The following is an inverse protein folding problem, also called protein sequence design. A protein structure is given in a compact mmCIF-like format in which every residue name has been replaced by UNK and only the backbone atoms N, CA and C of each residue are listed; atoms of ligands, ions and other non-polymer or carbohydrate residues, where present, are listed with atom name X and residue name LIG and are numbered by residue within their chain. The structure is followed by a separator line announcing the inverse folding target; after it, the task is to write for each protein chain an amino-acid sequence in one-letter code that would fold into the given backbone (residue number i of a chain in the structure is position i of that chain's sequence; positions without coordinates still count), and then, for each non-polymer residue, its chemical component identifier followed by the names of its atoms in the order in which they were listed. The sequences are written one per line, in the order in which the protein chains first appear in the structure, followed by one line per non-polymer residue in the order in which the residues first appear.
data_IF_439254262368
#
_entry.id   IF_439254262368
#
_cell.length_a   1.000
_cell.length_b   1.000
_cell.length_c   1.000
_cell.angle_alpha   90.00
_cell.angle_beta   90.00
_cell.angle_gamma   90.00
#
_symmetry.space_group_name_H-M   'P 1'
#
loop_
_entity.id
_entity.type
_entity.pdbx_description
1 polymer ?
#
# COMPACT_ATOMS: atom_id res chain seq x y z
N UNK A 1 9.05 9.87 -21.31
CA UNK A 1 9.95 8.75 -21.19
C UNK A 1 9.71 8.00 -19.52
N UNK A 2 9.62 9.18 -18.77
CA UNK A 2 9.45 8.53 -17.38
C UNK A 2 8.10 7.22 -16.71
N UNK A 3 7.21 8.30 -16.99
CA UNK A 3 5.86 7.50 -17.23
C UNK A 3 5.85 5.57 -18.08
N UNK A 4 6.47 5.65 -18.97
CA UNK A 4 6.51 4.56 -20.23
C UNK A 4 6.99 3.86 -19.37
N UNK A 5 8.76 4.28 -18.60
CA UNK A 5 9.52 3.39 -17.56
C UNK A 5 8.98 2.68 -16.67
N UNK A 6 8.42 4.05 -15.82
CA UNK A 6 8.15 2.93 -14.39
C UNK A 6 6.12 1.94 -14.85
N UNK A 7 5.70 2.21 -16.28
CA UNK A 7 4.47 1.43 -17.13
C UNK A 7 5.30 -0.11 -17.34
N UNK A 8 6.31 0.18 -18.28
CA UNK A 8 7.43 -1.29 -18.46
C UNK A 8 7.49 -1.94 -17.14
N UNK A 9 8.02 -1.63 -15.79
CA UNK A 9 8.71 -1.72 -14.59
C UNK A 9 7.47 -3.13 -13.78
N UNK A 10 6.79 -2.16 -14.15
CA UNK A 10 5.28 -2.54 -13.66
C UNK A 10 4.11 -3.77 -14.03
N UNK A 11 4.78 -4.02 -15.70
CA UNK A 11 4.46 -4.70 -16.13
C UNK A 11 5.42 -5.92 -16.33
N UNK A 12 6.17 -5.80 -16.29
CA UNK A 12 7.37 -6.99 -16.85
C UNK A 12 8.13 -7.52 -15.35
N UNK A 13 7.86 -6.73 -14.09
CA UNK A 13 8.73 -7.29 -12.98
C UNK A 13 7.96 -7.50 -12.16
N UNK A 14 6.81 -6.65 -11.75
CA UNK A 14 5.95 -6.26 -10.29
C UNK A 14 4.43 -7.51 -10.48
N UNK A 15 3.92 -7.03 -12.05
CA UNK A 15 2.78 -7.63 -11.83
C UNK A 15 2.56 -8.90 -13.29
N UNK A 16 3.97 -9.46 -12.83
CA UNK A 16 3.81 -10.83 -14.11
C UNK A 16 2.89 -11.80 -13.65
N UNK A 17 2.41 -12.65 -14.06
CA UNK A 17 1.82 -14.36 -13.62
C UNK A 17 2.78 -14.61 -12.54
N UNK A 18 3.97 -14.68 -13.18
CA UNK A 18 5.18 -15.65 -12.35
C UNK A 18 5.04 -14.73 -10.86
N UNK A 19 5.55 -13.72 -10.92
CA UNK A 19 5.90 -13.11 -10.01
C UNK A 19 4.08 -13.07 -8.56
N UNK A 20 2.99 -12.88 -9.64
CA UNK A 20 1.33 -12.85 -8.53
C UNK A 20 1.65 -13.93 -8.27
N UNK A 21 1.64 -15.36 -8.88
CA UNK A 21 1.70 -16.93 -8.58
C UNK A 21 2.93 -17.02 -7.53
N UNK A 22 3.70 -16.42 -7.39
CA UNK A 22 4.80 -16.67 -6.00
C UNK A 22 4.67 -15.87 -4.55
N UNK A 23 3.45 -14.62 -4.78
CA UNK A 23 2.73 -14.10 -3.67
C UNK A 23 1.47 -14.59 -3.49
N UNK A 24 1.22 -15.70 -4.40
CA UNK A 24 -0.47 -16.78 -4.27
C UNK A 24 -0.44 -17.25 -2.30
N UNK A 25 0.66 -17.43 -1.38
CA UNK A 25 0.66 -17.86 -0.17
C UNK A 25 0.15 -16.36 0.81
N UNK A 26 0.55 -15.14 0.18
CA UNK A 26 -0.03 -14.36 0.99
C UNK A 26 -1.81 -13.78 0.82
N UNK A 27 -2.08 -14.26 -0.23
CA UNK A 27 -3.50 -14.26 -0.51
C UNK A 27 -4.42 -15.17 0.24
N UNK A 28 -3.88 -16.25 -0.44
CA UNK A 28 -3.89 -17.41 0.78
C UNK A 28 -4.58 -17.49 2.18
N UNK A 29 -3.19 -16.47 2.76
CA UNK A 29 -2.94 -17.01 4.51
C UNK A 29 -3.84 -15.65 4.96
N UNK A 30 -3.82 -14.56 4.50
CA UNK A 30 -4.92 -13.44 4.35
C UNK A 30 -6.53 -13.68 4.30
N UNK A 31 -6.62 -14.10 3.37
CA UNK A 31 -8.18 -14.76 3.00
C UNK A 31 -9.05 -16.01 3.75
N UNK A 32 -7.70 -16.90 4.60
CA UNK A 32 -8.00 -17.80 5.49
C UNK A 32 -7.90 -17.01 6.98
N UNK A 33 -7.40 -16.27 7.95
CA UNK A 33 -7.25 -15.51 8.75
C UNK A 33 -8.99 -14.38 8.45
N UNK A 34 -9.26 -14.02 7.18
CA UNK A 34 -10.47 -13.06 7.70
C UNK A 34 -11.39 -13.89 7.63
N UNK A 35 -11.81 -15.46 7.15
CA UNK A 35 -12.40 -16.33 7.38
C UNK A 35 -12.57 -16.69 8.91
N UNK A 36 -11.72 -17.25 10.06
CA UNK A 36 -11.56 -17.27 10.93
C UNK A 36 -11.72 -16.48 11.72
N UNK A 37 -11.68 -15.29 11.69
CA UNK A 37 -11.79 -14.09 12.13
C UNK A 37 -13.92 -13.49 11.96
N UNK A 38 -14.36 -14.21 10.89
CA UNK A 38 -15.79 -14.16 10.60
C UNK A 38 -16.33 -15.11 11.34
N UNK A 39 -15.89 -16.20 12.06
CA UNK A 39 -15.95 -17.59 12.34
C UNK A 39 -16.11 -17.36 14.08
N UNK A 40 -15.19 -16.32 14.12
CA UNK A 40 -15.15 -15.89 15.89
C UNK A 40 -16.00 -14.94 16.19
N UNK A 41 -16.15 -14.12 15.47
CA UNK A 41 -17.31 -13.20 15.50
C UNK A 41 -19.25 -13.22 15.46
N UNK A 42 -18.85 -14.59 14.73
CA UNK A 42 -20.58 -14.80 14.74
C UNK A 42 -21.19 -15.43 15.67
N UNK A 43 -22.45 -14.99 15.73
CA UNK A 43 -23.46 -15.23 17.25
C UNK A 43 -24.75 -15.73 16.38
N UNK A 44 -25.67 -16.40 17.29
CA UNK A 44 -26.94 -16.68 16.76
C UNK A 44 -27.83 -15.32 16.50
N UNK A 45 -28.42 -15.18 15.02
CA UNK A 45 -29.32 -14.03 14.58
C UNK A 45 -28.63 -12.72 14.57
N UNK A 46 -26.30 -12.78 14.77
CA UNK A 46 -26.50 -11.53 14.34
C UNK A 46 -25.75 -11.66 13.07
N UNK A 47 -26.63 -10.28 12.55
CA UNK A 47 -25.81 -9.90 11.12
C UNK A 47 -24.67 -9.05 11.22
N UNK A 48 -24.34 -9.83 10.05
CA UNK A 48 -22.78 -9.80 9.83
C UNK A 48 -22.29 -8.24 9.15
N UNK A 49 -21.16 -7.34 9.66
CA UNK A 49 -20.92 -6.35 8.41
C UNK A 49 -19.50 -6.54 7.55
N UNK A 50 -19.50 -7.07 6.61
CA UNK A 50 -18.81 -7.44 6.04
C UNK A 50 -17.62 -6.65 5.38
N UNK A 51 -17.85 -5.43 5.27
CA UNK A 51 -17.06 -4.66 5.00
C UNK A 51 -15.93 -4.29 6.16
N UNK A 52 -16.00 -4.47 7.15
CA UNK A 52 -14.82 -4.72 7.83
C UNK A 52 -14.05 -5.59 8.07
N UNK A 53 -13.94 -6.55 7.60
CA UNK A 53 -13.44 -7.81 7.09
C UNK A 53 -12.89 -7.66 5.66
N UNK A 54 -13.24 -7.30 4.62
CA UNK A 54 -12.87 -7.02 3.23
C UNK A 54 -12.18 -5.68 3.68
N UNK A 55 -12.04 -4.86 4.40
CA UNK A 55 -11.67 -3.82 4.58
C UNK A 55 -10.20 -4.46 5.09
N UNK A 56 -10.34 -5.24 5.60
CA UNK A 56 -8.97 -5.67 7.08
C UNK A 56 -8.23 -6.80 5.37
N UNK A 57 -8.71 -7.55 5.06
CA UNK A 57 -7.99 -8.46 3.91
C UNK A 57 -7.18 -7.63 3.02
N UNK A 58 -8.13 -6.97 2.64
CA UNK A 58 -7.57 -5.93 1.11
C UNK A 58 -6.05 -5.29 1.63
N UNK A 59 -6.49 -4.93 2.90
CA UNK A 59 -5.34 -3.88 3.70
C UNK A 59 -4.05 -4.59 3.30
N UNK A 60 -4.33 -5.35 4.79
CA UNK A 60 -2.70 -6.57 5.04
C UNK A 60 -2.41 -7.20 3.62
N UNK A 61 -3.02 -7.83 2.50
CA UNK A 61 -3.09 -8.13 1.05
C UNK A 61 -2.05 -7.45 0.65
N UNK A 62 -2.67 -5.87 0.63
CA UNK A 62 -1.48 -4.90 -0.19
C UNK A 62 -0.36 -4.77 0.42
N UNK A 63 -0.31 -4.86 1.61
CA UNK A 63 0.89 -4.13 2.31
C UNK A 63 2.00 -5.48 2.75
N UNK A 64 1.17 -6.52 2.50
CA UNK A 64 2.29 -7.89 2.49
C UNK A 64 2.68 -7.84 1.11
N UNK A 65 2.10 -7.33 0.31
CA UNK A 65 2.79 -7.71 -1.11
C UNK A 65 3.72 -6.78 -1.72
N UNK A 66 2.97 -5.06 -1.14
CA UNK A 66 3.88 -4.21 -1.68
C UNK A 66 5.16 -3.90 -0.47
N UNK A 67 5.17 -4.19 0.58
CA UNK A 67 6.03 -3.93 1.73
C UNK A 67 6.54 -5.48 2.61
N UNK A 68 5.96 -6.35 2.66
CA UNK A 68 6.30 -7.77 3.54
C UNK A 68 5.94 -7.62 4.75
N UNK A 69 5.04 -6.13 4.85
CA UNK A 69 4.55 -6.46 6.39
C UNK A 69 2.95 -6.55 6.34
N UNK A 70 2.75 -7.43 7.26
CA UNK A 70 1.13 -7.65 7.88
C UNK A 70 1.21 -6.45 9.13
N UNK A 71 0.50 -5.62 9.01
CA UNK A 71 -0.03 -4.28 9.38
C UNK A 71 -1.06 -4.60 10.63
N UNK A 72 -2.21 -5.58 10.51
CA UNK A 72 -3.60 -5.63 11.34
C UNK A 72 -2.99 -7.11 11.78
N UNK A 73 -3.13 -7.47 13.11
CA UNK A 73 -2.92 -8.90 13.48
C UNK A 73 -4.16 -9.80 13.44
N UNK A 74 -4.60 -10.53 13.62
CA UNK A 74 -5.22 -11.74 14.04
C UNK A 74 -6.58 -11.09 15.48
N UNK A 75 -6.07 -10.19 16.56
CA UNK A 75 -6.75 -9.78 17.49
C UNK A 75 -7.26 -8.38 16.44
N UNK A 76 -6.96 -8.05 15.37
CA UNK A 76 -7.07 -6.58 14.96
C UNK A 76 -6.50 -4.98 15.58
N UNK A 77 -5.63 -5.78 16.11
CA UNK A 77 -3.96 -4.48 16.28
C UNK A 77 -3.59 -4.43 15.03
N UNK A 78 -3.26 -3.06 15.20
CA UNK A 78 -2.75 -2.24 14.15
C UNK A 78 -1.09 -1.79 14.97
N UNK A 79 0.05 -2.32 13.93
CA UNK A 79 1.57 -1.64 14.75
C UNK A 79 1.04 -0.27 14.27
N UNK A 80 2.16 0.62 14.89
CA UNK A 80 2.32 1.59 14.63
C UNK A 80 2.26 2.07 13.31
N UNK A 81 3.37 1.47 12.12
CA UNK A 81 3.51 2.23 11.23
C UNK A 81 2.49 1.40 10.16
N UNK A 82 1.82 0.67 10.48
CA UNK A 82 0.24 0.25 9.74
C UNK A 82 -1.02 1.80 10.34
N UNK A 83 -1.08 2.24 11.55
CA UNK A 83 -1.77 3.40 11.57
C UNK A 83 -1.31 4.66 11.18
N UNK A 84 0.10 4.74 11.03
CA UNK A 84 0.48 5.95 10.00
C UNK A 84 0.21 5.34 8.99
N UNK A 85 0.69 4.33 8.35
CA UNK A 85 0.26 4.03 7.00
C UNK A 85 -1.59 4.52 6.19
N UNK A 86 -2.38 3.70 7.08
CA UNK A 86 -3.78 4.19 6.88
C UNK A 86 -4.26 5.05 7.01
N UNK A 87 -3.51 6.35 8.05
CA UNK A 87 -4.20 7.70 8.14
C UNK A 87 -3.51 8.07 6.84
N UNK A 88 -1.84 8.08 6.64
CA UNK A 88 -1.86 8.66 5.01
C UNK A 88 -3.02 8.10 3.85
N UNK A 89 -3.16 6.89 3.76
CA UNK A 89 -3.73 6.61 2.51
C UNK A 89 -5.39 7.01 2.87
N UNK A 90 -5.79 7.46 4.09
CA UNK A 90 -7.22 8.13 4.45
C UNK A 90 -7.06 9.56 4.25
N UNK A 91 -5.89 9.74 4.12
CA UNK A 91 -5.79 11.70 3.66
C UNK A 91 -5.50 11.98 1.98
N UNK A 92 -4.73 10.64 1.45
CA UNK A 92 -4.76 10.95 0.21
C UNK A 92 -5.81 11.04 -0.51
N UNK A 93 -6.96 9.79 -0.13
CA UNK A 93 -8.01 10.09 -0.69
C UNK A 93 -8.76 10.85 -0.53
N UNK A 94 -9.05 11.38 0.73
CA UNK A 94 -10.00 12.68 1.04
C UNK A 94 -8.90 14.07 0.03
N UNK A 95 -7.41 14.24 0.12
CA UNK A 95 -7.21 15.40 -0.56
C UNK A 95 -7.22 15.30 -2.37
N UNK A 96 -7.54 13.71 -2.86
CA UNK A 96 -7.54 13.50 -4.16
C UNK A 96 -8.84 13.49 -4.55
N UNK A 97 -10.13 13.17 -3.54
CA UNK A 97 -11.21 13.72 -4.05
C UNK A 97 -11.72 15.17 -3.74
N UNK A 98 -11.29 15.82 -3.04
CA UNK A 98 -11.29 17.44 -3.13
C UNK A 98 -10.85 18.17 -4.83
N UNK A 99 -9.43 17.85 -4.96
CA UNK A 99 -8.67 17.73 -6.64
C UNK A 99 -9.58 17.24 -7.72
N UNK A 100 -10.54 16.61 -7.68
CA UNK A 100 -11.64 15.97 -8.75
C UNK A 100 -12.63 16.45 -8.65
N UNK A 101 -13.17 17.12 -7.38
CA UNK A 101 -14.37 18.29 -7.83
C UNK A 101 -13.95 19.40 -8.18
N UNK A 102 -12.86 19.91 -7.83
CA UNK A 102 -12.62 21.28 -8.66
C UNK A 102 -12.39 21.10 -10.10
N UNK A 103 -12.10 19.78 -10.63
CA UNK A 103 -11.70 19.58 -11.85
C UNK A 103 -12.63 19.16 -12.76
N UNK A 104 -13.29 18.78 -12.03
CA UNK A 104 -14.95 17.95 -12.78
C UNK A 104 -15.58 19.25 -12.64
N UNK A 105 -15.89 19.94 -12.08
CA UNK A 105 -16.93 20.99 -11.22
C UNK A 105 -16.66 22.85 -11.16
N UNK A 106 -15.88 23.43 -12.71
CA UNK A 106 -15.06 23.96 -12.69
C UNK A 106 -15.49 25.02 -11.57
N UNK A 107 -17.00 25.51 -11.62
CA UNK A 107 -17.59 26.73 -11.22
C UNK A 107 -17.91 26.52 -9.78
N UNK A 108 -17.59 25.00 -8.96
CA UNK A 108 -17.23 25.15 -7.49
C UNK A 108 -15.98 25.41 -7.40
N UNK A 109 -14.83 25.67 -8.23
CA UNK A 109 -13.50 25.49 -7.54
C UNK A 109 -12.92 26.59 -6.52
N UNK A 110 -14.07 27.69 -6.34
CA UNK A 110 -13.84 28.01 -5.08
C UNK A 110 -13.89 27.75 -3.80
N UNK A 111 -15.10 26.67 -3.54
CA UNK A 111 -15.33 25.87 -2.62
C UNK A 111 -14.28 24.77 -2.22
N UNK A 112 -13.69 24.35 -3.29
CA UNK A 112 -12.42 23.46 -3.01
C UNK A 112 -11.01 23.68 -3.53
N UNK A 113 -11.05 25.12 -2.44
CA UNK A 113 -9.58 25.15 -3.31
C UNK A 113 -8.70 24.45 -2.61
N UNK A 114 -7.23 24.58 -3.92
CA UNK A 114 -6.00 23.26 -3.63
C UNK A 114 -5.38 23.41 -2.57
N UNK A 115 -5.53 23.20 -1.12
CA UNK A 115 -4.09 23.42 -0.19
C UNK A 115 -2.78 22.64 -0.62
N UNK A 116 -2.34 23.54 -1.18
CA UNK A 116 -0.86 22.71 -1.52
C UNK A 116 -0.03 22.78 -0.81
N UNK A 117 -0.10 23.24 0.70
CA UNK A 117 0.42 22.66 1.98
C UNK A 117 0.18 21.83 2.65
N UNK A 118 -0.84 21.51 2.20
CA UNK A 118 -1.74 20.47 3.08
C UNK A 118 -1.22 18.75 1.90
N UNK A 119 -1.01 18.97 0.50
CA UNK A 119 -0.13 18.36 -0.19
C UNK A 119 1.16 17.68 -0.03
N UNK A 120 1.96 18.75 0.21
CA UNK A 120 3.64 19.08 0.52
C UNK A 120 3.42 18.61 2.00
N UNK A 121 2.71 18.73 2.82
CA UNK A 121 2.76 17.72 4.15
C UNK A 121 2.55 16.79 4.01
N UNK A 122 1.21 15.86 3.38
CA UNK A 122 0.79 14.55 2.66
C UNK A 122 1.89 13.82 2.04
N UNK A 123 2.44 14.12 1.06
CA UNK A 123 3.78 13.88 0.35
C UNK A 123 4.72 13.35 1.43
N UNK A 124 5.58 14.33 1.90
CA UNK A 124 6.33 14.60 3.20
C UNK A 124 6.25 13.43 4.45
N UNK A 125 4.91 13.28 4.72
CA UNK A 125 4.12 12.35 5.36
C UNK A 125 4.70 10.35 5.08
N UNK A 126 3.98 10.68 3.73
CA UNK A 126 4.17 9.10 3.06
C UNK A 126 5.74 9.07 2.44
N UNK A 127 6.54 10.15 2.30
CA UNK A 127 7.95 9.97 1.77
C UNK A 127 8.90 9.52 3.17
N UNK A 128 8.50 10.11 3.92
CA UNK A 128 9.24 9.35 5.91
C UNK A 128 8.61 8.21 5.76
N UNK A 129 7.96 7.47 5.52
CA UNK A 129 7.44 6.16 6.15
C UNK A 129 7.94 5.56 5.28
N UNK A 130 7.56 6.00 3.90
CA UNK A 130 8.23 4.82 2.81
C UNK A 130 9.63 4.73 2.76
N UNK A 131 10.71 5.81 3.14
CA UNK A 131 11.85 5.50 3.25
C UNK A 131 12.28 4.40 4.46
N UNK A 132 11.72 5.05 5.26
CA UNK A 132 11.93 3.89 6.76
C UNK A 132 12.01 2.58 6.46
N UNK A 133 10.48 2.25 5.43
CA UNK A 133 10.20 0.88 5.52
C UNK A 133 11.87 0.14 4.09
N UNK A 134 12.21 1.19 3.27
CA UNK A 134 13.11 0.66 2.48
C UNK A 134 14.59 0.42 3.39
N UNK A 135 14.68 1.39 4.12
CA UNK A 135 15.82 1.61 5.37
C UNK A 135 15.73 -0.39 5.60
N UNK A 136 14.73 -0.61 6.54
CA UNK A 136 14.67 -1.42 6.83
C UNK A 136 14.62 -2.71 6.11
N UNK A 137 14.25 -2.42 4.88
CA UNK A 137 14.24 -3.56 4.14
C UNK A 137 15.73 -4.14 3.57
N UNK A 138 16.62 -2.95 3.43
CA UNK A 138 17.74 -2.44 2.62
C UNK A 138 18.64 -3.32 4.12
N UNK A 139 18.30 -3.05 5.21
CA UNK A 139 19.01 -3.96 6.60
C UNK A 139 18.63 -5.61 6.43
N UNK A 140 17.49 -5.91 5.91
CA UNK A 140 17.45 -7.36 6.43
C UNK A 140 17.90 -8.01 5.18
N UNK A 141 17.89 -7.51 3.81
CA UNK A 141 18.74 -7.84 2.97
C UNK A 141 20.00 -8.41 2.95
N UNK A 142 20.68 -7.25 3.36
CA UNK A 142 22.00 -7.93 4.04
C UNK A 142 22.39 -9.74 4.88
N UNK A 143 20.97 -9.56 5.78
CA UNK A 143 21.14 -11.08 6.20
C UNK A 143 21.27 -11.82 6.03
N UNK A 144 19.67 -11.63 5.01
CA UNK A 144 18.52 -13.09 4.63
C UNK A 144 18.63 -13.05 3.12
N UNK A 145 18.85 -12.20 2.21
CA UNK A 145 18.66 -11.94 0.87
C UNK A 145 17.55 -10.94 0.78
N UNK A 146 17.30 -10.81 -0.66
CA UNK A 146 16.23 -10.22 -1.18
C UNK A 146 14.72 -11.54 -1.41
N UNK A 147 13.56 -10.83 -1.16
CA UNK A 147 12.05 -11.22 -0.57
C UNK A 147 11.69 -10.50 -1.77
N UNK A 148 10.16 -11.66 -2.34
CA UNK A 148 9.62 -11.17 -3.38
C UNK A 148 9.14 -10.33 -3.43
N UNK A 149 8.36 -9.44 -2.44
CA UNK A 149 7.83 -8.47 -2.14
C UNK A 149 8.05 -7.24 -2.76
N UNK A 150 7.29 -6.25 -3.25
CA UNK A 150 7.39 -5.02 -4.13
C UNK A 150 9.01 -4.07 -4.06
N UNK A 151 8.85 -4.04 -2.48
CA UNK A 151 9.93 -3.03 -2.27
C UNK A 151 11.56 -3.65 -2.60
N UNK A 152 11.82 -4.92 -2.11
CA UNK A 152 12.74 -5.35 -2.59
C UNK A 152 13.02 -6.19 -4.20
N UNK A 153 12.18 -6.25 -4.70
CA UNK A 153 11.91 -6.37 -6.24
C UNK A 153 12.72 -4.50 -6.41
N UNK A 154 11.26 -3.68 -6.18
CA UNK A 154 12.50 -2.23 -6.63
C UNK A 154 13.87 -2.02 -6.28
N UNK A 155 13.93 -2.58 -5.60
CA UNK A 155 15.47 -2.22 -4.99
C UNK A 155 16.24 -2.87 -5.25
N UNK A 156 15.84 -4.40 -5.78
CA UNK A 156 16.62 -4.58 -6.75
C UNK A 156 16.72 -4.56 -8.27
N UNK A 157 15.74 -3.60 -8.57
CA UNK A 157 15.60 -3.42 -9.98
C UNK A 157 16.39 -2.16 -10.25
N UNK A 158 16.51 -1.00 -8.83
CA UNK A 158 17.02 0.39 -9.42
C UNK A 158 17.81 0.34 -9.93
N UNK A 159 19.17 -0.17 -10.18
CA UNK A 159 20.48 0.02 -10.89
C UNK A 159 19.82 -0.37 -12.54
N UNK A 160 19.06 -1.82 -12.83
CA UNK A 160 18.90 -2.09 -14.19
C UNK A 160 17.95 -0.87 -14.79
N UNK A 161 17.08 -0.60 -14.17
CA UNK A 161 15.94 0.39 -14.85
C UNK A 161 16.25 2.03 -14.68
N UNK A 162 17.54 1.97 -13.60
CA UNK A 162 17.97 3.85 -13.49
C UNK A 162 16.76 4.46 -12.72
N UNK A 163 16.32 3.40 -11.41
CA UNK A 163 15.14 4.27 -10.71
C UNK A 163 15.00 5.26 -9.69
N UNK A 164 15.12 6.19 -9.95
CA UNK A 164 15.48 7.29 -8.88
C UNK A 164 14.84 6.64 -7.58
N UNK A 165 15.16 7.03 -6.28
CA UNK A 165 14.86 6.95 -5.09
C UNK A 165 13.08 7.59 -5.30
N UNK A 166 12.89 8.61 -5.36
CA UNK A 166 11.65 9.58 -5.40
C UNK A 166 10.59 8.37 -6.56
N UNK A 167 11.38 7.90 -7.71
CA UNK A 167 10.22 7.01 -8.38
C UNK A 167 9.88 5.43 -7.68
N UNK A 168 10.75 5.09 -6.92
CA UNK A 168 10.86 3.89 -5.72
C UNK A 168 9.34 3.93 -4.66
N UNK A 169 9.80 5.30 -4.01
CA UNK A 169 9.06 6.20 -3.16
C UNK A 169 7.23 6.18 -3.60
N UNK A 170 7.39 6.62 -5.06
CA UNK A 170 6.24 6.64 -5.86
C UNK A 170 5.54 5.63 -6.30
N UNK A 171 6.57 4.38 -6.48
CA UNK A 171 5.85 3.25 -6.82
C UNK A 171 4.79 2.60 -6.04
N UNK A 172 5.51 2.76 -4.66
CA UNK A 172 5.46 2.21 -3.36
C UNK A 172 4.19 2.76 -2.29
#
# INVERSE_FOLDING_TARGET
AHYVKVRKVCTLELFTPKRLESLRAVREDEVAAMVESIFKDQGPGKALVVKKYLSAVAFNNITRIAFGKRFVNEEGKMDPQGVEFKEIVGTGLKLGASLTMAEHIPYLRWMFPLEEGAFAKHGARRDRLTKAIMEEHTLARQKSGAKQHFVDALLTLQEKYDLSEDTIIGLL
#
